data_IF_896496522005
#
_entry.id   IF_896496522005
#
_cell.length_a   1.000
_cell.length_b   1.000
_cell.length_c   1.000
_cell.angle_alpha   90.00
_cell.angle_beta   90.00
_cell.angle_gamma   90.00
#
_symmetry.space_group_name_H-M   'P 1'
#
loop_
_entity.id
_entity.type
_entity.pdbx_description
1 polymer ?
#
# COMPACT_ATOMS: atom_id res chain seq x y z
N UNK A 1 19.65 -29.82 -1.26
CA UNK A 1 19.98 -28.48 -1.83
C UNK A 1 18.16 -27.37 -1.94
N UNK A 2 18.38 -27.02 -0.67
CA UNK A 2 16.62 -25.81 -0.70
C UNK A 2 17.32 -24.79 -1.47
N UNK A 3 16.19 -24.25 -2.47
CA UNK A 3 15.93 -23.21 -3.31
C UNK A 3 15.63 -22.80 -1.95
N UNK A 4 15.96 -21.35 -1.54
CA UNK A 4 14.69 -20.70 -0.54
C UNK A 4 14.48 -20.06 -2.13
N UNK A 5 12.94 -19.88 -1.86
CA UNK A 5 12.13 -19.41 -2.86
C UNK A 5 12.41 -17.47 -2.41
N UNK A 6 13.33 -17.18 -2.51
CA UNK A 6 13.53 -15.84 -2.65
C UNK A 6 12.83 -15.06 -4.01
N UNK A 7 11.37 -15.17 -3.65
CA UNK A 7 10.93 -14.14 -5.03
C UNK A 7 11.48 -12.65 -5.01
N UNK A 8 12.77 -12.86 -5.36
CA UNK A 8 12.82 -11.75 -6.21
C UNK A 8 12.18 -11.84 -7.60
N UNK A 9 10.95 -11.10 -7.64
CA UNK A 9 10.75 -11.21 -8.68
C UNK A 9 12.04 -10.58 -10.30
N UNK A 10 12.22 -11.26 -10.55
CA UNK A 10 13.47 -10.98 -11.82
C UNK A 10 12.33 -10.05 -12.93
N UNK A 11 12.66 -8.74 -13.01
CA UNK A 11 12.61 -8.12 -14.21
C UNK A 11 11.80 -7.17 -14.00
N UNK A 12 10.64 -7.21 -13.55
CA UNK A 12 9.45 -6.02 -13.37
C UNK A 12 9.18 -5.19 -12.11
N UNK A 13 9.45 -3.99 -11.71
CA UNK A 13 8.59 -3.46 -10.42
C UNK A 13 8.45 -4.11 -9.16
N UNK A 14 9.58 -4.07 -8.02
CA UNK A 14 9.91 -3.31 -6.65
C UNK A 14 8.39 -3.31 -6.25
N UNK A 15 7.64 -4.46 -5.38
CA UNK A 15 6.71 -3.66 -4.41
C UNK A 15 6.05 -2.64 -3.97
N UNK A 16 4.75 -1.45 -4.21
CA UNK A 16 4.62 -0.72 -4.26
C UNK A 16 3.94 -0.09 -3.47
N UNK A 17 4.11 -0.19 -1.50
CA UNK A 17 3.53 0.37 -0.43
C UNK A 17 2.38 1.66 -0.83
N UNK A 18 1.57 1.63 -1.33
CA UNK A 18 0.35 3.28 -1.35
C UNK A 18 -0.08 3.30 0.29
N UNK A 19 0.80 4.45 0.65
CA UNK A 19 0.18 5.13 2.27
C UNK A 19 -0.83 6.20 2.63
N UNK A 20 -1.77 5.83 3.47
CA UNK A 20 -2.22 7.12 3.93
C UNK A 20 -2.02 6.54 5.42
N UNK A 21 -0.85 7.73 5.64
CA UNK A 21 -0.39 7.46 7.47
C UNK A 21 -1.08 9.16 7.44
N UNK A 22 -1.42 9.14 8.54
CA UNK A 22 -2.17 10.58 9.73
C UNK A 22 -0.81 11.02 10.38
N UNK A 23 -0.19 11.12 9.60
CA UNK A 23 1.09 11.59 10.16
C UNK A 23 2.10 12.89 9.41
N UNK A 24 2.53 13.82 10.29
CA UNK A 24 3.53 14.52 9.60
C UNK A 24 4.38 14.53 8.50
N UNK A 25 4.40 15.44 7.43
CA UNK A 25 5.03 14.74 5.91
C UNK A 25 6.40 14.41 6.11
N UNK A 26 7.01 14.68 7.11
CA UNK A 26 8.75 14.63 7.43
C UNK A 26 8.75 13.05 8.44
N UNK A 27 7.52 12.62 9.11
CA UNK A 27 7.60 12.10 10.11
C UNK A 27 7.03 10.36 9.00
N UNK A 28 5.88 10.42 8.39
CA UNK A 28 5.66 9.72 7.22
C UNK A 28 6.75 9.21 6.11
N UNK A 29 7.40 10.18 5.74
CA UNK A 29 9.04 10.27 5.44
C UNK A 29 10.11 8.88 5.59
N UNK A 30 9.97 9.26 6.98
CA UNK A 30 10.91 8.74 7.90
C UNK A 30 10.58 6.78 8.01
N UNK A 31 9.33 6.44 8.59
CA UNK A 31 8.53 6.01 8.54
C UNK A 31 8.36 5.28 7.40
N UNK A 32 8.58 5.72 5.85
CA UNK A 32 8.36 5.12 4.75
C UNK A 32 10.00 4.62 4.90
N UNK A 33 10.66 5.31 5.04
CA UNK A 33 12.54 4.61 4.75
C UNK A 33 13.15 3.50 5.64
N UNK A 34 12.49 3.67 7.02
CA UNK A 34 12.43 2.78 8.26
C UNK A 34 11.91 1.33 7.49
N UNK A 35 10.50 1.63 6.85
CA UNK A 35 10.28 0.13 7.08
C UNK A 35 10.96 -0.69 5.80
N UNK A 36 11.84 0.24 4.55
CA UNK A 36 12.32 -0.75 3.40
C UNK A 36 13.15 -2.05 4.55
N UNK A 37 13.24 -3.17 3.92
CA UNK A 37 13.69 -4.12 4.02
C UNK A 37 12.75 -5.17 5.30
N UNK A 38 11.61 -4.86 5.95
CA UNK A 38 10.99 -5.43 6.65
C UNK A 38 10.18 -6.53 6.22
N UNK A 39 9.69 -7.71 6.87
CA UNK A 39 8.61 -8.33 6.73
C UNK A 39 7.48 -7.69 6.71
N UNK A 40 6.29 -8.11 6.03
CA UNK A 40 5.25 -7.59 5.65
C UNK A 40 4.40 -9.27 5.50
N UNK A 41 3.05 -9.04 5.92
CA UNK A 41 1.87 -10.02 5.44
C UNK A 41 1.04 -9.53 4.35
N UNK A 42 0.97 -10.23 3.38
CA UNK A 42 0.43 -9.91 2.26
C UNK A 42 -1.03 -10.36 2.62
N UNK A 43 -1.54 -11.23 3.48
CA UNK A 43 -3.03 -10.89 3.92
C UNK A 43 -3.53 -10.11 4.67
N UNK A 44 -3.05 -9.04 5.43
CA UNK A 44 -3.31 -7.73 5.83
C UNK A 44 -3.45 -6.57 5.00
N UNK A 45 -3.96 -5.80 5.84
CA UNK A 45 -4.30 -4.54 5.05
C UNK A 45 -2.21 -3.38 4.76
N UNK A 46 -2.22 -3.25 3.71
CA UNK A 46 -1.60 -2.45 3.05
C UNK A 46 -0.98 -0.97 3.83
N UNK A 47 -1.65 -0.55 5.17
CA UNK A 47 -1.34 0.13 5.82
C UNK A 47 0.12 0.25 6.65
N UNK A 48 0.94 0.73 6.41
CA UNK A 48 2.13 0.81 7.37
C UNK A 48 2.06 0.27 9.02
N UNK A 49 1.11 0.54 9.66
CA UNK A 49 0.82 0.20 10.81
C UNK A 49 0.53 -1.22 11.12
N UNK A 50 0.53 -1.96 10.20
CA UNK A 50 0.86 -3.68 9.69
C UNK A 50 1.98 -4.36 9.40
N UNK A 51 3.11 -3.31 9.26
CA UNK A 51 4.88 -4.20 9.66
C UNK A 51 4.73 -5.09 10.36
N UNK A 52 5.32 -6.26 10.45
CA UNK A 52 5.90 -6.95 11.25
C UNK A 52 6.23 -6.01 12.57
N UNK A 53 5.87 -5.86 13.45
CA UNK A 53 6.56 -5.21 14.83
C UNK A 53 6.80 -6.21 15.48
N UNK A 54 8.22 -6.23 15.99
CA UNK A 54 8.49 -7.14 17.27
C UNK A 54 8.07 -6.85 18.18
N UNK A 55 7.02 -7.85 19.38
CA UNK A 55 6.97 -7.70 20.70
C UNK A 55 7.80 -7.74 22.16
N UNK A 56 8.78 -7.50 21.61
CA UNK A 56 10.01 -7.58 22.48
C UNK A 56 10.54 -5.88 22.32
N UNK A 57 10.20 -5.39 23.76
CA UNK A 57 10.57 -4.36 24.45
C UNK A 57 12.55 -4.71 24.75
N UNK A 58 13.46 -4.37 23.84
CA UNK A 58 14.69 -4.31 24.08
C UNK A 58 14.60 -2.72 24.49
N UNK A 59 14.17 -2.43 25.72
CA UNK A 59 14.43 -1.05 26.13
C UNK A 59 16.00 -0.39 26.26
N UNK A 60 16.11 0.66 24.91
CA UNK A 60 17.83 0.88 24.74
C UNK A 60 18.08 0.46 23.30
N UNK A 61 17.64 -0.18 22.55
CA UNK A 61 17.59 -0.06 20.93
C UNK A 61 16.80 0.52 19.87
N UNK A 62 17.32 1.35 19.12
CA UNK A 62 16.57 1.64 17.93
C UNK A 62 15.43 0.98 17.50
N UNK A 63 13.93 0.97 18.17
CA UNK A 63 13.21 -0.21 17.63
C UNK A 63 12.98 -0.55 16.22
N UNK A 64 13.47 0.34 15.54
CA UNK A 64 13.29 -0.18 14.02
C UNK A 64 14.24 -0.95 13.22
N UNK A 65 15.53 -1.32 13.91
CA UNK A 65 16.65 -1.95 13.82
C UNK A 65 16.18 -3.26 13.27
N UNK A 66 15.93 -4.10 14.34
CA UNK A 66 15.35 -5.42 14.51
C UNK A 66 14.69 -5.63 13.90
N UNK A 67 13.67 -5.20 13.28
CA UNK A 67 12.64 -5.83 12.47
C UNK A 67 12.64 -6.13 10.90
N UNK A 68 14.35 -5.31 9.87
CA UNK A 68 14.59 -5.37 8.81
C UNK A 68 14.95 -6.95 8.93
N UNK A 69 15.08 -7.32 7.43
CA UNK A 69 15.23 -8.80 7.18
C UNK A 69 16.25 -8.82 5.71
N UNK A 70 16.58 -7.41 5.30
CA UNK A 70 17.68 -7.11 4.30
C UNK A 70 18.64 -6.19 4.97
N UNK A 71 19.79 -6.46 4.67
CA UNK A 71 20.90 -5.94 5.03
C UNK A 71 21.04 -4.49 4.52
N UNK A 72 20.84 -3.50 5.53
CA UNK A 72 20.99 -2.46 4.70
C UNK A 72 22.02 -1.46 5.94
N UNK A 73 23.21 -1.08 5.38
CA UNK A 73 24.25 -0.45 5.15
C UNK A 73 23.99 1.37 5.72
N UNK A 74 23.58 1.24 7.36
CA UNK A 74 23.55 2.98 7.66
C UNK A 74 24.77 4.04 8.26
N UNK A 75 26.18 3.27 8.07
CA UNK A 75 26.96 3.65 8.62
C UNK A 75 27.30 5.54 7.08
N UNK A 76 27.39 5.18 6.30
CA UNK A 76 27.75 6.11 5.01
C UNK A 76 25.92 6.58 4.17
N UNK A 77 25.19 7.40 5.27
CA UNK A 77 24.15 7.94 5.14
C UNK A 77 24.29 9.05 3.91
N UNK A 78 23.19 9.36 3.20
CA UNK A 78 23.32 10.95 2.59
C UNK A 78 22.04 11.66 2.85
N UNK A 79 22.20 13.19 3.02
CA UNK A 79 21.01 13.74 2.85
C UNK A 79 20.47 13.99 1.73
N UNK A 80 19.19 13.41 1.60
CA UNK A 80 17.91 13.99 0.22
C UNK A 80 16.52 14.93 0.07
N UNK A 81 16.64 15.64 -0.53
CA UNK A 81 15.65 16.35 -0.87
C UNK A 81 14.44 15.44 -1.21
N UNK A 82 13.31 15.68 -1.11
CA UNK A 82 11.73 14.87 -1.17
C UNK A 82 10.91 16.03 -2.52
N UNK A 83 9.86 15.89 -3.11
CA UNK A 83 9.15 16.72 -4.08
C UNK A 83 8.20 17.30 -2.53
N UNK A 84 7.88 18.26 -2.25
CA UNK A 84 8.14 19.34 -1.58
C UNK A 84 9.01 20.23 -0.76
N UNK A 85 10.07 20.04 -0.79
CA UNK A 85 11.40 21.00 -0.02
C UNK A 85 11.74 20.02 1.55
N UNK A 86 10.97 18.83 1.43
CA UNK A 86 11.26 18.17 2.76
C UNK A 86 12.72 17.48 2.73
N UNK A 87 13.39 18.03 3.73
CA UNK A 87 14.87 17.15 4.17
C UNK A 87 14.96 15.93 4.64
N UNK A 88 15.50 14.66 4.52
CA UNK A 88 15.64 13.89 4.86
C UNK A 88 17.08 13.18 4.99
N UNK A 89 17.38 13.53 6.54
CA UNK A 89 18.61 13.39 6.74
C UNK A 89 19.45 11.68 7.09
N UNK A 90 20.34 11.27 6.63
CA UNK A 90 21.17 9.99 6.81
C UNK A 90 20.51 9.49 6.33
N UNK A 91 20.18 9.25 4.38
CA UNK A 91 19.48 8.22 4.10
C UNK A 91 20.23 6.76 3.53
N UNK A 92 20.15 5.93 3.78
CA UNK A 92 21.28 4.75 3.40
C UNK A 92 21.13 4.77 1.78
N UNK A 93 22.48 4.62 1.43
CA UNK A 93 23.07 4.82 0.00
C UNK A 93 21.73 3.48 -0.93
N UNK A 94 21.61 2.38 -0.02
CA UNK A 94 21.06 1.67 -1.19
C UNK A 94 19.45 2.10 -1.00
N UNK A 95 19.27 2.98 -0.55
CA UNK A 95 17.54 3.55 -0.56
C UNK A 95 17.40 4.90 -1.41
N UNK A 96 16.69 4.60 -2.58
CA UNK A 96 16.84 5.93 -4.04
C UNK A 96 14.94 6.37 -3.79
N UNK A 97 14.77 7.31 -3.91
CA UNK A 97 13.91 8.08 -4.00
C UNK A 97 13.69 8.63 -5.34
N UNK A 98 12.46 8.51 -6.28
CA UNK A 98 12.31 8.95 -7.08
C UNK A 98 10.71 10.03 -7.29
N UNK A 99 11.05 11.00 -7.78
CA UNK A 99 9.80 11.69 -8.36
C UNK A 99 8.51 10.47 -8.79
N UNK A 100 7.14 11.04 -8.69
CA UNK A 100 6.21 10.03 -9.28
C UNK A 100 4.86 11.25 -10.24
N UNK A 101 4.82 10.10 -10.31
CA UNK A 101 2.96 10.66 -11.19
C UNK A 101 1.97 10.82 -10.31
N UNK A 102 1.32 11.57 -10.99
CA UNK A 102 -0.61 12.04 -11.05
C UNK A 102 -1.31 10.98 -11.84
N UNK A 103 -2.31 10.22 -11.52
CA UNK A 103 -2.76 9.49 -12.52
C UNK A 103 -4.35 8.95 -11.75
N UNK A 104 -5.09 9.43 -12.57
CA UNK A 104 -6.92 9.00 -12.64
C UNK A 104 -6.72 7.75 -13.18
N UNK A 105 -7.01 6.70 -12.21
CA UNK A 105 -7.49 5.43 -12.90
C UNK A 105 -8.89 5.01 -12.58
N UNK A 106 -9.46 3.95 -13.36
CA UNK A 106 -11.07 3.38 -13.09
C UNK A 106 -10.57 1.69 -13.71
N UNK A 107 -11.08 1.15 -13.26
CA UNK A 107 -11.17 -0.03 -13.79
C UNK A 107 -12.47 -0.84 -14.95
N UNK A 108 -12.59 -1.55 -15.69
CA UNK A 108 -13.57 -2.04 -15.90
C UNK A 108 -14.55 -2.84 -14.70
N UNK A 109 -15.97 -3.74 -14.88
CA UNK A 109 -16.94 -4.20 -13.90
C UNK A 109 -16.21 -5.64 -14.23
N UNK A 110 -15.26 -6.36 -13.26
CA UNK A 110 -14.67 -7.21 -13.58
C UNK A 110 -15.37 -8.25 -12.60
N UNK A 111 -15.00 -9.84 -12.72
CA UNK A 111 -15.38 -11.03 -11.19
C UNK A 111 -14.20 -10.60 -10.29
N UNK A 112 -14.85 -11.40 -9.68
CA UNK A 112 -14.27 -11.19 -8.22
C UNK A 112 -12.80 -12.01 -8.62
N UNK A 113 -12.22 -13.18 -9.52
CA UNK A 113 -10.94 -13.31 -9.51
C UNK A 113 -10.17 -12.35 -10.63
N UNK A 114 -10.55 -11.93 -11.48
CA UNK A 114 -10.27 -10.81 -12.13
C UNK A 114 -9.75 -10.00 -11.48
N UNK A 115 -10.69 -8.94 -10.20
CA UNK A 115 -10.43 -7.80 -9.85
C UNK A 115 -9.51 -8.09 -9.10
N UNK A 116 -9.37 -9.61 -8.19
CA UNK A 116 -7.68 -10.40 -6.79
C UNK A 116 -7.09 -10.37 -8.06
N UNK A 117 -6.89 -10.77 -9.44
CA UNK A 117 -5.86 -10.58 -10.26
C UNK A 117 -5.35 -9.41 -10.48
N UNK A 118 -6.21 -8.41 -10.54
CA UNK A 118 -5.62 -6.99 -10.81
C UNK A 118 -5.05 -6.39 -9.80
N UNK A 119 -5.57 -6.39 -8.41
CA UNK A 119 -4.58 -5.95 -7.17
C UNK A 119 -3.82 -6.73 -6.96
N UNK A 120 -3.61 -8.03 -7.08
CA UNK A 120 -2.11 -8.30 -6.65
C UNK A 120 -0.93 -8.18 -8.23
N UNK A 121 -1.30 -7.71 -9.14
CA UNK A 121 -0.54 -7.18 -10.12
C UNK A 121 -0.23 -5.95 -10.09
N UNK A 122 -0.82 -5.44 -8.88
CA UNK A 122 -0.72 -3.90 -8.88
C UNK A 122 0.17 -3.82 -7.59
N UNK A 123 0.77 -4.94 -7.05
CA UNK A 123 1.18 -5.66 -6.16
C UNK A 123 2.67 -6.28 -6.55
N UNK A 124 2.60 -6.35 -7.61
CA UNK A 124 4.10 -7.62 -8.48
C UNK A 124 3.76 -8.32 -7.83
N UNK A 125 2.66 -9.15 -7.73
CA UNK A 125 2.24 -10.27 -7.37
C UNK A 125 1.63 -11.21 -8.37
N UNK A 126 1.55 -12.81 -8.77
CA UNK A 126 0.89 -13.10 -9.20
C UNK A 126 0.03 -14.16 -8.77
N UNK A 127 -1.50 -14.28 -10.18
CA UNK A 127 -2.32 -15.48 -9.22
C UNK A 127 -3.49 -14.68 -9.09
N UNK A 128 -4.41 -15.29 -8.35
CA UNK A 128 -5.63 -14.86 -8.28
C UNK A 128 -6.18 -14.63 -6.92
N UNK A 129 -5.15 -14.97 -5.87
CA UNK A 129 -5.30 -15.22 -4.43
C UNK A 129 -5.83 -13.93 -3.67
N UNK A 130 -6.92 -13.44 -3.10
CA UNK A 130 -7.44 -12.30 -2.83
C UNK A 130 -6.02 -12.19 -1.42
N UNK A 131 -5.18 -10.57 -1.80
CA UNK A 131 -4.64 -9.79 -0.99
C UNK A 131 -5.98 -9.42 0.26
N UNK A 132 -4.91 -9.32 1.63
CA UNK A 132 -5.71 -8.68 2.51
C UNK A 132 -6.24 -6.94 2.22
N UNK A 133 -5.17 -6.35 0.89
CA UNK A 133 -5.90 -4.70 0.72
C UNK A 133 -7.29 -5.21 -0.08
N UNK A 134 -7.24 -6.24 -0.87
CA UNK A 134 -8.60 -6.58 -1.69
C UNK A 134 -9.82 -6.75 -0.69
N UNK A 135 -9.09 -7.91 0.03
CA UNK A 135 -10.30 -7.59 0.93
C UNK A 135 -10.75 -6.58 2.02
N UNK A 136 -10.26 -6.06 2.35
CA UNK A 136 -10.19 -4.63 3.07
C UNK A 136 -10.91 -3.88 2.02
N UNK A 137 -10.83 -3.28 1.07
CA UNK A 137 -11.20 -2.28 0.26
C UNK A 137 -12.39 -2.59 -0.01
N UNK A 138 -12.40 -3.75 -0.38
CA UNK A 138 -14.18 -4.44 -0.81
C UNK A 138 -15.22 -4.97 0.47
N UNK A 139 -14.32 -4.97 1.64
CA UNK A 139 -15.43 -4.73 3.03
C UNK A 139 -15.73 -6.62 2.68
N UNK A 140 -15.15 -7.32 2.74
CA UNK A 140 -14.63 -9.01 2.43
C UNK A 140 -14.19 -9.89 3.87
N UNK A 141 -15.03 -10.49 3.94
CA UNK A 141 -14.68 -11.34 5.51
C UNK A 141 -13.44 -12.40 5.04
N UNK A 142 -12.73 -12.39 4.06
CA UNK A 142 -11.26 -13.26 4.26
C UNK A 142 -11.85 -14.48 3.90
N UNK A 143 -12.80 -15.41 4.07
CA UNK A 143 -13.45 -15.97 3.16
C UNK A 143 -13.62 -16.36 1.72
N UNK A 144 -12.49 -16.36 0.85
CA UNK A 144 -12.43 -15.92 -0.86
C UNK A 144 -13.79 -16.88 -1.19
N UNK A 145 -13.76 -18.37 -0.92
CA UNK A 145 -14.83 -18.47 -1.92
C UNK A 145 -16.20 -18.20 -1.29
N UNK A 146 -16.38 -17.85 0.22
CA UNK A 146 -17.86 -17.35 0.46
C UNK A 146 -17.97 -16.14 -0.51
N UNK A 147 -16.89 -15.09 -0.73
CA UNK A 147 -17.38 -13.84 -0.36
C UNK A 147 -17.25 -13.28 -2.15
N UNK A 148 -16.11 -14.86 -2.98
CA UNK A 148 -16.83 -14.79 -4.27
C UNK A 148 -18.62 -15.34 -4.58
N UNK A 149 -18.38 -16.12 -4.20
CA UNK A 149 -19.89 -16.81 -4.30
C UNK A 149 -20.80 -15.60 -4.01
N UNK A 150 -21.11 -14.51 -3.22
CA UNK A 150 -22.09 -13.69 -3.14
C UNK A 150 -21.79 -12.75 -4.08
N UNK A 151 -20.52 -12.15 -4.66
CA UNK A 151 -20.06 -11.32 -5.60
C UNK A 151 -20.47 -11.34 -6.96
N UNK A 152 -21.66 -10.52 -7.85
CA UNK A 152 -21.62 -10.63 -8.86
C UNK A 152 -20.41 -9.90 -9.82
N UNK A 153 -20.01 -9.03 -9.51
CA UNK A 153 -18.80 -7.78 -9.95
C UNK A 153 -18.32 -6.43 -8.98
N UNK A 154 -17.09 -6.73 -9.64
CA UNK A 154 -16.26 -5.40 -8.60
C UNK A 154 -15.68 -4.49 -9.52
N UNK A 155 -15.89 -3.30 -9.14
CA UNK A 155 -15.57 -1.88 -10.08
C UNK A 155 -15.05 -0.85 -9.35
N UNK A 156 -13.83 -0.66 -9.56
CA UNK A 156 -13.61 0.99 -8.96
C UNK A 156 -13.00 1.93 -10.06
N UNK A 157 -13.83 3.36 -9.00
CA UNK A 157 -12.53 4.88 -9.95
C UNK A 157 -12.19 5.46 -8.71
N UNK A 158 -11.12 6.43 -8.68
CA UNK A 158 -10.15 6.72 -8.38
C UNK A 158 -8.47 7.65 -8.61
N UNK A 159 -8.83 8.46 -7.88
CA UNK A 159 -7.49 9.89 -8.37
C UNK A 159 -6.20 9.23 -7.52
N UNK A 160 -5.59 9.04 -8.05
CA UNK A 160 -4.04 7.92 -7.28
C UNK A 160 -3.21 9.27 -7.43
N UNK A 161 -2.07 9.98 -6.07
CA UNK A 161 -1.55 11.15 -5.82
C UNK A 161 -0.26 10.21 -5.83
N UNK A 162 0.79 9.92 -6.49
CA UNK A 162 1.86 9.82 -5.57
C UNK A 162 2.81 10.60 -6.04
N UNK A 163 3.37 11.42 -4.94
CA UNK A 163 4.16 12.32 -4.61
C UNK A 163 5.74 11.59 -4.85
N UNK A 164 6.39 10.53 -3.92
CA UNK A 164 7.30 10.40 -4.75
C UNK A 164 7.57 8.86 -4.24
N UNK A 165 8.10 8.10 -4.18
CA UNK A 165 8.78 6.99 -4.16
C UNK A 165 9.92 6.65 -3.43
N UNK A 166 10.09 5.44 -2.54
CA UNK A 166 10.83 5.12 -1.70
C UNK A 166 11.13 3.64 -1.84
N UNK A 167 12.32 3.28 -2.63
CA UNK A 167 12.59 1.98 -3.03
C UNK A 167 14.52 1.62 -2.33
N UNK A 168 14.20 0.03 -2.55
CA UNK A 168 15.53 -0.44 -1.86
C UNK A 168 16.34 -0.65 -3.39
N UNK A 169 17.52 -0.50 -4.02
CA UNK A 169 18.33 -1.16 -4.61
C UNK A 169 18.31 -2.33 -5.38
N UNK A 170 17.81 -2.83 -6.06
CA UNK A 170 18.08 -4.46 -6.62
C UNK A 170 19.40 -5.06 -5.89
N UNK A 171 20.53 -4.39 -6.60
CA UNK A 171 21.91 -4.50 -6.12
C UNK A 171 22.01 -4.87 -4.69
N UNK A 172 21.08 -4.74 -3.76
CA UNK A 172 21.44 -4.44 -2.37
C UNK A 172 20.32 -5.59 -1.42
N UNK A 173 19.37 -6.61 -2.10
CA UNK A 173 18.89 -7.45 -1.42
C UNK A 173 19.79 -8.56 -1.04
N UNK A 174 20.77 -8.35 -0.07
CA UNK A 174 20.82 -9.16 0.65
C UNK A 174 19.96 -9.94 2.18
N UNK A 175 19.42 -10.63 2.45
CA UNK A 175 18.89 -11.44 3.92
C UNK A 175 20.04 -11.06 5.14
N UNK A 176 19.73 -10.64 5.94
CA UNK A 176 20.01 -10.37 7.08
C UNK A 176 20.46 -12.25 7.86
N UNK A 177 22.05 -12.70 8.18
CA UNK A 177 22.17 -13.89 8.84
C UNK A 177 21.41 -14.57 9.72
N UNK A 178 20.63 -13.63 10.67
CA UNK A 178 19.67 -14.36 11.52
C UNK A 178 18.26 -14.47 11.02
N UNK A 179 17.76 -13.91 9.97
CA UNK A 179 16.88 -14.66 8.89
C UNK A 179 17.31 -15.69 8.73
N UNK A 180 18.31 -16.26 8.09
CA UNK A 180 19.11 -17.12 6.73
C UNK A 180 18.51 -18.11 7.82
N UNK A 181 19.32 -18.11 9.06
CA UNK A 181 19.33 -19.32 10.30
C UNK A 181 18.00 -20.11 10.90
N UNK A 182 16.86 -18.67 11.19
CA UNK A 182 15.72 -18.90 10.98
C UNK A 182 14.82 -19.80 9.93
N UNK A 183 15.42 -20.02 8.88
CA UNK A 183 14.13 -20.61 8.09
C UNK A 183 14.25 -22.30 8.41
N UNK A 184 13.23 -22.44 8.47
CA UNK A 184 12.74 -23.82 9.09
C UNK A 184 13.66 -24.91 8.08
N UNK A 185 14.63 -25.85 8.61
CA UNK A 185 14.90 -27.04 7.42
C UNK A 185 14.09 -27.98 6.92
N UNK A 186 12.76 -28.08 7.25
CA UNK A 186 11.41 -28.70 6.94
C UNK A 186 10.07 -28.18 6.83
N UNK A 187 9.48 -28.62 6.09
CA UNK A 187 8.19 -28.13 5.57
C UNK A 187 6.91 -28.74 6.53
N UNK A 188 7.47 -28.74 8.10
CA UNK A 188 6.62 -28.86 9.14
C UNK A 188 5.47 -28.02 9.18
N UNK A 189 4.09 -27.93 8.97
CA UNK A 189 3.05 -26.70 9.04
C UNK A 189 2.98 -25.50 10.22
N UNK A 190 3.40 -26.16 11.51
CA UNK A 190 3.31 -24.87 12.59
C UNK A 190 5.08 -24.43 12.84
N UNK A 191 6.18 -24.95 12.26
CA UNK A 191 7.10 -24.28 12.13
C UNK A 191 7.27 -23.06 10.99
N UNK A 192 6.58 -23.53 9.62
CA UNK A 192 6.31 -22.48 8.71
C UNK A 192 5.47 -21.57 9.30
N UNK A 193 3.96 -21.64 10.36
CA UNK A 193 3.35 -20.88 10.61
C UNK A 193 4.00 -20.02 11.75
N UNK A 194 4.78 -20.31 12.40
CA UNK A 194 5.82 -19.63 13.18
C UNK A 194 6.53 -18.59 12.68
N UNK A 195 7.31 -19.06 11.80
CA UNK A 195 8.04 -17.85 10.45
C UNK A 195 7.25 -16.87 10.25
N UNK A 196 6.28 -17.44 9.68
CA UNK A 196 5.34 -15.86 9.01
C UNK A 196 5.18 -15.40 9.89
N UNK A 197 4.55 -15.59 11.08
CA UNK A 197 3.78 -15.35 11.79
C UNK A 197 5.12 -14.14 12.65
N UNK A 198 6.51 -14.40 12.71
CA UNK A 198 7.76 -13.39 13.18
C UNK A 198 8.15 -12.70 11.46
N UNK A 199 8.35 -13.18 10.96
CA UNK A 199 9.05 -12.98 9.52
C UNK A 199 7.83 -11.97 8.27
N UNK A 200 6.39 -12.40 8.75
CA UNK A 200 6.07 -11.82 7.46
C UNK A 200 5.92 -12.83 5.92
N UNK A 201 4.88 -12.61 4.94
CA UNK A 201 4.76 -13.51 4.35
C UNK A 201 6.12 -12.83 2.82
N UNK A 202 6.06 -11.52 2.99
CA UNK A 202 6.82 -11.08 2.10
C UNK A 202 7.73 -9.51 2.59
N UNK A 203 8.72 -9.44 2.13
CA UNK A 203 10.00 -7.84 2.44
C UNK A 203 8.95 -6.59 1.78
N UNK A 204 9.36 -5.72 2.51
CA UNK A 204 9.22 -4.42 1.70
C UNK A 204 10.23 -3.87 1.41
N UNK A 205 10.16 -4.03 -0.37
CA UNK A 205 11.31 -3.44 -0.58
C UNK A 205 11.31 -2.17 -1.45
N UNK A 206 9.45 -1.62 -1.15
CA UNK A 206 9.35 -0.58 -1.99
C UNK A 206 8.36 0.31 -1.72
N UNK A 207 8.36 1.64 -1.33
CA UNK A 207 7.02 2.13 -0.81
C UNK A 207 6.63 3.79 -1.83
N UNK A 208 5.04 4.07 -2.28
CA UNK A 208 4.65 4.80 -2.73
C UNK A 208 3.79 5.51 -2.02
N UNK A 209 4.81 7.07 -1.65
CA UNK A 209 4.28 7.54 -0.90
C UNK A 209 3.13 9.16 -1.48
N UNK A 210 2.03 8.88 -1.18
CA UNK A 210 1.11 10.06 -1.66
C UNK A 210 -0.49 9.66 -1.06
N UNK A 211 -1.43 9.71 -1.75
CA UNK A 211 -2.77 9.55 -1.46
C UNK A 211 -3.23 8.95 -2.61
N UNK A 212 -4.29 8.46 -2.21
CA UNK A 212 -5.78 7.78 -3.13
C UNK A 212 -7.25 7.96 -2.61
N UNK A 213 -7.82 9.00 -3.31
CA UNK A 213 -9.14 9.08 -3.13
C UNK A 213 -9.98 7.95 -3.86
N UNK A 214 -10.64 6.57 -3.77
CA UNK A 214 -11.39 5.73 -4.72
C UNK A 214 -12.80 5.80 -4.07
N UNK A 215 -13.65 5.29 -5.02
CA UNK A 215 -14.73 4.87 -4.62
C UNK A 215 -14.66 3.31 -5.19
N UNK A 216 -14.96 2.54 -4.39
CA UNK A 216 -15.00 1.06 -4.82
C UNK A 216 -16.77 0.73 -4.79
N UNK A 217 -17.11 -0.21 -5.81
CA UNK A 217 -18.46 -0.58 -6.07
C UNK A 217 -18.52 -2.03 -6.00
N UNK A 218 -19.21 -2.95 -5.05
CA UNK A 218 -19.32 -4.21 -5.13
C UNK A 218 -20.79 -4.50 -5.44
N UNK A 219 -20.61 -5.34 -6.32
CA UNK A 219 -21.93 -6.18 -6.48
C UNK A 219 -22.66 -7.14 -6.32
N UNK A 220 -23.49 -7.18 -5.45
CA UNK A 220 -24.02 -8.42 -5.13
C UNK A 220 -24.55 -9.42 -6.30
N UNK A 221 -24.28 -10.89 -5.91
CA UNK A 221 -24.97 -11.56 -7.15
C UNK A 221 -27.03 -11.66 -6.98
N UNK A 222 -27.18 -11.13 -5.87
CA UNK A 222 -28.53 -11.17 -6.16
C UNK A 222 -29.24 -9.81 -7.12
N UNK A 223 -28.19 -8.50 -7.45
CA UNK A 223 -28.53 -7.65 -8.23
C UNK A 223 -28.95 -7.77 -9.74
N UNK A 224 -30.11 -7.02 -9.95
CA UNK A 224 -30.40 -7.10 -11.42
C UNK A 224 -29.69 -6.30 -11.96
N UNK A 225 -28.90 -5.64 -12.02
CA UNK A 225 -28.40 -4.45 -13.03
C UNK A 225 -27.79 -5.31 -13.92
N UNK A 226 -27.06 -4.78 -14.84
CA UNK A 226 -26.59 -5.00 -16.10
C UNK A 226 -24.84 -4.84 -15.53
N UNK A 227 -24.03 -4.63 -16.19
CA UNK A 227 -22.61 -4.17 -15.97
C UNK A 227 -22.28 -2.88 -16.72
N UNK A 228 -23.23 -2.71 -17.53
CA UNK A 228 -23.24 -1.36 -18.42
C UNK A 228 -23.96 -0.25 -17.44
N UNK A 229 -24.95 -0.36 -16.58
CA UNK A 229 -25.62 0.38 -15.49
C UNK A 229 -24.39 0.72 -14.09
N UNK A 230 -24.05 -0.28 -13.71
CA UNK A 230 -22.68 -0.08 -12.83
C UNK A 230 -21.99 0.09 -12.99
N UNK A 231 -21.44 0.43 -14.74
CA UNK A 231 -20.28 1.39 -14.90
C UNK A 231 -20.75 2.63 -14.92
N UNK A 232 -21.81 2.92 -15.23
CA UNK A 232 -22.55 4.30 -15.58
C UNK A 232 -22.54 4.98 -14.09
N UNK A 233 -22.93 4.21 -13.30
CA UNK A 233 -23.61 4.77 -11.82
C UNK A 233 -22.00 4.87 -10.91
N UNK A 234 -20.68 3.52 -11.38
CA UNK A 234 -19.64 4.50 -10.80
C UNK A 234 -19.13 5.94 -11.15
N UNK A 235 -19.10 5.85 -12.88
CA UNK A 235 -18.79 6.73 -13.57
C UNK A 235 -19.12 8.49 -12.72
N UNK A 236 -20.42 8.48 -12.88
CA UNK A 236 -21.39 9.66 -12.29
C UNK A 236 -21.17 10.07 -10.56
N UNK A 237 -20.99 9.12 -9.90
CA UNK A 237 -20.56 8.98 -8.73
C UNK A 237 -19.36 9.35 -8.65
N UNK A 238 -18.38 9.28 -9.26
CA UNK A 238 -16.63 9.19 -9.77
C UNK A 238 -16.71 11.09 -10.13
N UNK A 239 -17.68 11.11 -11.05
CA UNK A 239 -17.30 12.64 -11.75
C UNK A 239 -17.81 13.98 -10.77
N UNK A 240 -19.38 13.32 -9.88
CA UNK A 240 -19.36 14.30 -8.89
C UNK A 240 -18.41 14.60 -7.86
N UNK A 241 -17.50 13.12 -7.39
CA UNK A 241 -16.55 13.67 -6.04
C UNK A 241 -15.76 14.06 -6.44
N UNK A 242 -15.03 14.30 -7.90
CA UNK A 242 -13.40 14.10 -8.63
C UNK A 242 -13.51 15.70 -9.45
N UNK A 243 -14.48 15.92 -10.02
CA UNK A 243 -14.65 16.91 -10.29
C UNK A 243 -15.35 18.10 -10.04
N UNK A 244 -16.15 18.49 -8.56
CA UNK A 244 -16.37 19.90 -8.04
C UNK A 244 -15.03 20.05 -7.03
N UNK A 245 -14.13 19.12 -6.88
CA UNK A 245 -13.07 19.82 -6.11
C UNK A 245 -11.49 20.15 -7.34
N UNK A 246 -12.15 20.14 -9.02
CA UNK A 246 -11.07 20.88 -9.55
C UNK A 246 -11.46 22.09 -9.80
N UNK A 247 -12.92 22.51 -9.29
CA UNK A 247 -13.59 24.22 -9.37
C UNK A 247 -12.86 24.62 -8.44
N UNK A 248 -12.98 24.16 -7.07
CA UNK A 248 -12.21 24.78 -5.88
C UNK A 248 -10.88 25.28 -5.97
N UNK A 249 -9.83 24.26 -6.72
CA UNK A 249 -8.48 24.38 -7.29
C UNK A 249 -8.29 25.36 -7.99
N UNK A 250 -9.11 25.56 -9.00
CA UNK A 250 -9.16 27.14 -9.36
C UNK A 250 -9.64 28.26 -9.33
N UNK A 251 -10.09 28.39 -8.53
CA UNK A 251 -10.74 29.80 -7.56
C UNK A 251 -9.82 30.06 -6.66
N UNK A 252 -9.03 28.88 -5.70
CA UNK A 252 -7.59 29.92 -5.19
C UNK A 252 -6.73 30.59 -5.78
N UNK A 253 -6.30 30.70 -6.95
CA UNK A 253 -5.28 31.05 -8.30
C UNK A 253 -5.42 32.53 -8.16
N UNK A 254 -6.68 33.07 -7.70
CA UNK A 254 -6.89 34.69 -7.87
C UNK A 254 -6.80 35.41 -6.02
N UNK A 255 -6.75 34.45 -4.72
CA UNK A 255 -6.65 35.01 -3.48
C UNK A 255 -5.38 34.53 -3.08
N UNK A 256 -4.61 34.65 -2.94
CA UNK A 256 -2.86 34.58 -2.19
C UNK A 256 -2.39 35.90 -2.16
N UNK A 257 -3.38 36.77 -1.39
CA UNK A 257 -2.93 38.15 -1.08
C UNK A 257 -3.64 38.23 0.52
N UNK A 258 -3.32 37.37 1.79
CA UNK A 258 -4.01 37.91 3.00
C UNK A 258 -5.19 36.99 3.41
N UNK A 259 -4.41 36.29 4.22
CA UNK A 259 -5.18 35.79 5.47
C UNK A 259 -4.09 34.95 6.31
N UNK A 260 -3.54 35.14 7.80
CA UNK A 260 -3.20 34.66 8.96
C UNK A 260 -4.52 34.49 9.72
N UNK A 261 -4.51 33.59 10.23
CA UNK A 261 -5.15 32.86 11.62
C UNK A 261 -7.15 32.95 11.77
N UNK A 262 -7.10 32.06 11.65
CA UNK A 262 -8.26 31.49 12.24
C UNK A 262 -9.22 30.08 11.87
N UNK A 263 -9.78 29.59 12.73
CA UNK A 263 -9.57 28.36 13.72
C UNK A 263 -10.21 27.05 12.69
N UNK A 264 -10.00 25.88 13.49
CA UNK A 264 -10.92 24.52 13.33
C UNK A 264 -12.42 24.89 12.92
N UNK A 265 -13.36 24.20 11.49
CA UNK A 265 -14.27 23.32 12.16
C UNK A 265 -14.76 23.22 10.99
N UNK A 266 -14.39 22.26 10.32
CA UNK A 266 -15.32 21.70 8.69
C UNK A 266 -15.54 20.09 9.05
N UNK A 267 -15.78 19.50 9.41
CA UNK A 267 -16.36 17.82 9.56
C UNK A 267 -15.85 17.44 7.77
N UNK A 268 -15.01 16.16 8.15
CA UNK A 268 -14.44 15.64 6.82
C UNK A 268 -15.51 14.41 7.00
N UNK A 269 -16.30 13.96 5.66
CA UNK A 269 -17.08 12.58 5.83
C UNK A 269 -16.05 11.74 4.61
N UNK A 270 -15.30 11.00 5.58
CA UNK A 270 -14.08 9.93 4.77
C UNK A 270 -14.66 8.95 4.73
N UNK A 271 -15.13 8.08 3.92
CA UNK A 271 -15.77 6.49 3.38
C UNK A 271 -17.26 7.23 3.21
N UNK A 272 -18.14 7.27 1.79
CA UNK A 272 -19.53 7.22 1.47
C UNK A 272 -19.32 5.58 0.99
N UNK A 273 -20.20 4.74 1.74
CA UNK A 273 -20.57 3.49 1.91
C UNK A 273 -21.55 3.41 1.24
N UNK A 274 -22.20 2.88 0.12
CA UNK A 274 -23.20 2.48 -0.44
C UNK A 274 -23.15 1.03 -0.71
N UNK A 275 -23.95 0.28 -0.02
CA UNK A 275 -24.20 -1.09 -0.06
C UNK A 275 -25.80 -1.04 -1.17
N UNK A 276 -25.65 -1.47 -2.42
CA UNK A 276 -26.77 -1.72 -3.26
C UNK A 276 -26.83 -3.38 -3.06
N UNK A 277 -28.09 -3.31 -2.91
CA UNK A 277 -29.09 -4.89 -2.84
C UNK A 277 -29.65 -5.07 -4.27
#
# INVERSE_FOLDING_TARGET
>A
MMEAIAIASAGHEIVWLLMALKLPAAEAANVAIQSIGCGYDISLDLRLNYRMRRYHSDIGSNPYRNCRLIEIEEDEGRDIVLPGGLLLLNVPESIKCHESEHTRLHSDVLSFPQMSEQFNQELSLSGKIPSGLFNYVFDFSGNWKKDASSTKTLAFDGVFISLYTVALEESHMVLCDHVKKAVPSSWEPALLARFIEKYGTHVIVGVKMGGKDVIYMKQQHTSSLEPADVQKKLKEMADKRFLDSKQISQNDKYDITHLRSADLDTSSSYSYKEVFS
#
